data_IF_792616715895
#
_entry.id   IF_792616715895
#
_cell.length_a   1.000
_cell.length_b   1.000
_cell.length_c   1.000
_cell.angle_alpha   90.00
_cell.angle_beta   90.00
_cell.angle_gamma   90.00
#
_symmetry.space_group_name_H-M   'P 1'
#
loop_
_entity.id
_entity.type
_entity.pdbx_description
1 polymer ?
#
# COMPACT_ATOMS: atom_id res chain seq x y z
N UNK A 1 2.41 -0.11 -11.67
CA UNK A 1 1.75 -1.22 -12.79
C UNK A 1 1.42 -2.60 -11.75
N UNK A 2 2.16 -3.04 -10.57
CA UNK A 2 1.79 -4.08 -9.64
C UNK A 2 0.33 -4.00 -9.05
N UNK A 3 0.57 -3.10 -8.42
CA UNK A 3 -0.96 -2.26 -7.36
C UNK A 3 -2.22 -2.16 -8.03
N UNK A 4 -1.42 -1.11 -9.29
CA UNK A 4 -2.93 -0.72 -10.38
C UNK A 4 -3.87 -2.02 -10.39
N UNK A 5 -2.75 -3.40 -10.87
CA UNK A 5 -3.78 -4.44 -11.36
C UNK A 5 -4.25 -5.22 -10.27
N UNK A 6 -3.77 -5.44 -9.20
CA UNK A 6 -3.97 -5.86 -7.86
C UNK A 6 -5.38 -5.34 -7.67
N UNK A 7 -5.63 -3.81 -7.79
CA UNK A 7 -6.30 -3.01 -7.28
C UNK A 7 -7.68 -3.22 -8.52
N UNK A 8 -7.57 -3.45 -9.52
CA UNK A 8 -7.78 -3.85 -10.84
C UNK A 8 -9.14 -5.31 -10.72
N UNK A 9 -7.95 -6.10 -10.18
CA UNK A 9 -8.89 -7.30 -10.26
C UNK A 9 -9.32 -8.32 -9.20
N UNK A 10 -8.82 -7.50 -8.01
CA UNK A 10 -8.94 -7.70 -6.72
C UNK A 10 -10.72 -8.11 -6.62
N UNK A 11 -11.88 -7.01 -6.76
CA UNK A 11 -12.99 -6.92 -6.45
C UNK A 11 -13.86 -8.43 -7.24
N UNK A 12 -12.78 -8.48 -8.70
CA UNK A 12 -14.10 -9.59 -9.44
C UNK A 12 -13.83 -11.24 -9.24
N UNK A 13 -12.40 -11.19 -7.85
CA UNK A 13 -12.37 -12.34 -7.63
C UNK A 13 -13.19 -12.62 -6.01
N UNK A 14 -13.62 -11.49 -5.62
CA UNK A 14 -13.88 -12.40 -4.03
C UNK A 14 -15.50 -12.50 -4.29
N UNK A 15 -15.76 -13.07 -3.09
CA UNK A 15 -17.16 -13.58 -2.80
C UNK A 15 -18.09 -12.33 -2.10
N UNK A 16 -19.27 -12.07 -2.57
CA UNK A 16 -19.72 -11.21 -1.87
C UNK A 16 -19.71 -11.28 -0.52
N UNK A 17 -19.37 -9.74 0.53
CA UNK A 17 -18.91 -10.07 2.05
C UNK A 17 -17.34 -10.17 1.90
N UNK A 18 -17.10 -10.42 0.63
CA UNK A 18 -15.11 -11.23 0.91
C UNK A 18 -14.59 -10.58 1.22
N UNK A 19 -13.14 -10.23 1.80
CA UNK A 19 -12.25 -9.39 1.83
C UNK A 19 -11.12 -9.54 1.61
N UNK A 20 -10.22 -8.06 0.82
CA UNK A 20 -8.70 -8.09 0.48
C UNK A 20 -8.14 -7.01 1.63
N UNK A 21 -6.76 -7.95 2.38
CA UNK A 21 -5.75 -7.55 2.86
C UNK A 21 -4.53 -6.65 1.79
N UNK A 22 -4.44 -5.67 1.76
CA UNK A 22 -3.03 -5.33 1.18
C UNK A 22 -2.17 -4.40 2.28
N UNK A 23 -0.94 -5.39 2.04
CA UNK A 23 0.06 -4.75 2.99
C UNK A 23 1.00 -3.90 1.79
N UNK A 24 1.31 -2.55 2.05
CA UNK A 24 2.24 -2.09 1.07
C UNK A 24 3.44 -1.02 2.06
N UNK A 25 4.56 -0.81 1.43
CA UNK A 25 5.18 0.51 1.60
C UNK A 25 3.91 2.24 1.45
N UNK A 26 4.27 2.59 2.85
CA UNK A 26 3.76 3.85 2.52
C UNK A 26 4.50 4.50 1.08
N UNK A 27 5.62 4.31 0.77
CA UNK A 27 6.21 4.83 -0.11
C UNK A 27 5.74 4.95 -1.74
N UNK A 28 5.46 4.17 -1.52
CA UNK A 28 4.08 3.44 -2.55
C UNK A 28 2.76 4.78 -3.19
N UNK A 29 2.65 5.23 -1.93
CA UNK A 29 1.90 5.80 -2.59
C UNK A 29 -0.07 5.13 -1.55
N UNK A 30 -0.35 5.66 -0.58
CA UNK A 30 -1.13 5.40 0.29
C UNK A 30 -3.19 5.76 -0.50
N UNK A 31 -3.19 7.17 -0.84
CA UNK A 31 -4.03 7.58 -1.45
C UNK A 31 -4.43 7.12 -2.79
N UNK A 32 -3.29 6.61 -3.95
CA UNK A 32 -4.01 6.26 -4.95
C UNK A 32 -4.32 4.60 -4.70
N UNK A 33 -3.53 4.19 -3.94
CA UNK A 33 -4.29 2.97 -3.88
C UNK A 33 -5.54 2.70 -3.48
N UNK A 34 -5.91 3.39 -2.12
CA UNK A 34 -7.08 3.36 -1.75
C UNK A 34 -8.24 3.83 -2.96
N UNK A 35 -7.82 4.89 -3.53
CA UNK A 35 -8.90 5.59 -4.20
C UNK A 35 -8.53 4.48 -5.75
N UNK A 36 -8.08 3.82 -6.06
CA UNK A 36 -8.18 3.02 -7.29
C UNK A 36 -9.10 1.70 -6.69
N UNK A 37 -8.45 1.09 -5.17
CA UNK A 37 -10.24 -0.09 -4.88
C UNK A 37 -11.40 0.95 -4.86
N UNK A 38 -11.79 1.69 -4.22
CA UNK A 38 -12.75 2.41 -4.18
C UNK A 38 -13.43 2.85 -5.85
N UNK A 39 -12.71 3.12 -6.86
CA UNK A 39 -13.17 2.98 -7.99
C UNK A 39 -13.38 1.63 -8.39
N UNK A 40 -12.60 0.41 -8.22
CA UNK A 40 -13.05 -0.61 -8.63
C UNK A 40 -14.36 -1.44 -7.89
N UNK A 41 -14.45 -0.75 -6.67
CA UNK A 41 -15.77 -1.29 -5.92
C UNK A 41 -15.72 -1.73 -4.48
N UNK A 42 -14.67 -1.58 -4.51
CA UNK A 42 -14.67 -2.04 -2.76
C UNK A 42 -14.65 -0.89 -1.61
N UNK A 43 -14.84 -1.13 -0.46
CA UNK A 43 -15.37 0.18 0.25
C UNK A 43 -14.01 -0.23 1.29
N UNK A 44 -12.79 0.73 1.19
CA UNK A 44 -11.53 0.38 1.08
C UNK A 44 -11.02 1.48 2.32
N UNK A 45 -10.45 1.13 3.42
CA UNK A 45 -9.67 1.86 4.08
C UNK A 45 -8.64 1.11 4.69
N UNK A 46 -7.66 2.21 5.66
CA UNK A 46 -6.56 2.34 5.81
C UNK A 46 -6.71 1.42 7.57
N UNK A 47 -6.75 0.12 7.75
CA UNK A 47 -6.47 -1.00 8.79
C UNK A 47 -5.65 -0.68 9.88
N UNK A 48 -4.37 -0.41 9.50
CA UNK A 48 -3.88 -0.07 10.36
C UNK A 48 -2.47 0.50 9.44
N UNK A 49 -1.30 1.21 10.15
CA UNK A 49 0.18 1.51 9.85
C UNK A 49 1.08 1.14 10.60
N UNK A 50 2.22 0.97 10.59
CA UNK A 50 3.63 0.63 11.49
C UNK A 50 4.74 0.96 10.79
N UNK A 51 5.27 1.53 11.52
CA UNK A 51 7.11 1.84 11.51
C UNK A 51 8.24 0.67 11.38
N UNK A 52 8.07 0.03 10.83
CA UNK A 52 9.58 -1.29 10.83
C UNK A 52 11.30 -0.29 10.27
N UNK A 53 12.08 -1.08 10.77
CA UNK A 53 13.64 -0.64 10.11
C UNK A 53 13.27 -1.48 8.74
N UNK A 54 14.17 -0.39 7.73
CA UNK A 54 14.32 -0.85 6.21
C UNK A 54 14.46 -2.20 6.42
N UNK A 55 14.10 -2.95 5.22
CA UNK A 55 14.55 -4.05 4.89
C UNK A 55 15.87 -4.10 3.83
N UNK A 56 16.31 -4.50 3.59
CA UNK A 56 18.02 -4.99 2.44
C UNK A 56 17.50 -4.32 1.40
N UNK A 57 16.67 -4.10 0.72
CA UNK A 57 16.16 -3.46 -0.35
C UNK A 57 16.04 -2.45 -0.41
N UNK A 58 15.64 -1.41 1.26
CA UNK A 58 15.18 -0.18 1.37
C UNK A 58 17.09 0.45 1.80
N UNK A 59 17.46 -0.41 2.15
CA UNK A 59 18.67 -0.22 2.72
C UNK A 59 19.66 0.70 1.83
N UNK A 60 19.88 -0.30 0.57
CA UNK A 60 20.45 -0.63 -0.59
C UNK A 60 20.20 1.04 -1.12
N UNK A 61 19.18 1.32 -0.93
CA UNK A 61 18.33 2.71 -1.91
C UNK A 61 18.04 3.47 -1.03
N UNK A 62 18.59 3.35 0.31
CA UNK A 62 18.75 4.90 0.81
C UNK A 62 18.88 5.72 0.41
N UNK A 63 19.79 6.07 0.26
CA UNK A 63 20.89 7.26 -0.43
C UNK A 63 20.01 7.91 -1.49
N UNK A 64 19.90 6.71 -2.98
CA UNK A 64 19.22 7.31 -3.83
C UNK A 64 17.42 7.77 -3.90
N UNK A 65 17.17 7.37 -2.39
CA UNK A 65 15.49 8.12 -1.94
C UNK A 65 15.53 8.87 -1.52
N UNK A 66 16.54 9.47 -0.64
CA UNK A 66 16.74 10.89 -0.03
C UNK A 66 17.53 11.72 -0.93
N UNK A 67 17.86 11.50 -2.23
CA UNK A 67 18.56 12.27 -3.10
C UNK A 67 17.15 12.90 -4.17
N UNK A 68 16.10 12.15 -3.78
CA UNK A 68 15.04 12.46 -4.56
C UNK A 68 13.64 12.82 -4.15
N UNK A 69 14.00 12.90 -2.74
CA UNK A 69 13.50 13.97 -1.53
C UNK A 69 12.15 12.66 -1.24
N UNK A 70 12.37 11.01 -1.26
CA UNK A 70 11.26 9.68 -1.12
C UNK A 70 11.22 9.70 0.33
N UNK A 71 12.50 9.78 0.48
CA UNK A 71 12.76 9.92 2.51
C UNK A 71 13.17 10.99 3.21
N UNK A 72 13.17 11.65 4.19
CA UNK A 72 14.00 12.45 4.83
C UNK A 72 15.27 12.13 5.31
N UNK A 73 15.84 12.84 5.55
CA UNK A 73 17.74 12.74 6.23
C UNK A 73 17.38 12.34 7.17
N UNK A 74 18.51 11.20 7.40
CA UNK A 74 18.80 10.39 8.26
C UNK A 74 16.93 9.26 9.07
N UNK A 75 16.15 8.65 8.38
CA UNK A 75 15.29 7.99 8.28
C UNK A 75 15.88 7.08 7.67
N UNK A 76 15.65 5.56 9.00
CA UNK A 76 15.50 4.34 9.02
C UNK A 76 14.67 3.32 8.75
N UNK A 77 13.60 3.84 9.33
CA UNK A 77 12.52 3.61 9.38
C UNK A 77 11.50 3.88 8.14
N UNK A 78 10.44 2.53 7.34
CA UNK A 78 9.66 2.93 6.44
C UNK A 78 8.24 2.12 7.48
N UNK A 79 7.15 3.17 6.97
CA UNK A 79 5.93 2.63 7.18
C UNK A 79 5.19 2.12 6.31
N UNK A 80 4.92 0.77 6.95
CA UNK A 80 4.17 -0.56 6.81
C UNK A 80 2.89 0.11 6.46
N UNK A 81 1.85 -0.03 5.93
CA UNK A 81 0.10 0.35 5.56
C UNK A 81 -0.48 -0.78 5.32
N UNK A 82 -1.81 -1.05 6.09
CA UNK A 82 -2.58 -2.56 5.89
C UNK A 82 -3.66 -2.02 5.19
N UNK A 83 -4.07 -1.60 3.86
CA UNK A 83 -5.51 -1.18 3.24
C UNK A 83 -6.78 -2.55 3.42
N UNK A 84 -7.52 -2.33 4.06
CA UNK A 84 -8.92 -3.44 4.21
C UNK A 84 -9.63 -3.01 2.89
N UNK A 85 -10.03 -3.69 2.26
CA UNK A 85 -10.90 -3.53 1.12
C UNK A 85 -12.26 -4.85 0.98
N UNK A 86 -13.28 -4.01 1.42
CA UNK A 86 -14.25 -5.42 1.29
C UNK A 86 -15.21 -5.02 0.38
N UNK A 87 -15.93 -6.15 0.06
CA UNK A 87 -16.98 -6.56 -1.30
C UNK A 87 -18.33 -6.10 -0.76
N UNK A 88 -19.43 -5.61 -1.20
CA UNK A 88 -20.51 -6.08 -1.17
C UNK A 88 -21.13 -6.65 -1.17
N UNK A 89 -22.52 -7.02 -0.03
CA UNK A 89 -22.93 -8.13 0.80
C UNK A 89 -23.82 -9.05 -0.71
#
# INVERSE_FOLDING_TARGET
ALLDRICAEAPGRLRPGGVLLLVQSALSGVTPTLDALVRAGLDAQVAERRYVPFGPRLRERAEWLRGRGLLPPGEDKEELVVIRGEAAL
#
